data_IF_241496403254
#
_entry.id   IF_241496403254
#
_cell.length_a   1.000
_cell.length_b   1.000
_cell.length_c   1.000
_cell.angle_alpha   90.00
_cell.angle_beta   90.00
_cell.angle_gamma   90.00
#
_symmetry.space_group_name_H-M   'P 1'
#
loop_
_entity.id
_entity.type
_entity.pdbx_description
1 polymer ?
#
# COMPACT_ATOMS: atom_id res chain seq x y z
N UNK A 1 18.58 12.61 -33.75
CA UNK A 1 17.85 11.97 -32.88
C UNK A 1 16.63 11.16 -33.74
N UNK A 2 16.96 11.01 -35.21
CA UNK A 2 15.71 10.15 -35.80
C UNK A 2 16.03 8.57 -36.01
N UNK A 3 18.00 8.47 -35.64
CA UNK A 3 17.88 7.00 -35.88
C UNK A 3 17.51 6.18 -34.58
N UNK A 4 17.37 6.33 -33.76
CA UNK A 4 16.86 5.33 -32.56
C UNK A 4 15.20 4.99 -32.44
N UNK A 5 14.18 5.12 -33.99
CA UNK A 5 12.92 5.22 -33.50
C UNK A 5 13.06 3.76 -35.01
N UNK A 6 14.15 3.70 -35.74
CA UNK A 6 13.82 2.73 -37.39
C UNK A 6 14.05 1.33 -37.26
N UNK A 7 14.32 0.87 -35.79
CA UNK A 7 13.99 -0.98 -35.31
C UNK A 7 12.53 -1.26 -34.98
N UNK A 8 12.12 -0.43 -34.76
CA UNK A 8 10.23 -0.73 -34.04
C UNK A 8 9.53 -0.36 -34.77
N UNK A 9 8.23 -1.51 -35.35
CA UNK A 9 7.66 -1.71 -36.11
C UNK A 9 6.55 -2.22 -35.28
N UNK A 10 5.41 -1.33 -34.38
CA UNK A 10 4.44 -2.45 -34.22
C UNK A 10 3.41 -2.99 -33.99
N UNK A 11 3.34 -2.76 -35.59
CA UNK A 11 2.50 -3.85 -36.39
C UNK A 11 3.11 -5.35 -36.85
N UNK A 12 4.63 -5.22 -37.10
CA UNK A 12 5.80 -6.21 -37.56
C UNK A 12 4.69 -7.52 -37.01
N UNK A 13 4.45 -8.34 -38.11
CA UNK A 13 3.38 -9.63 -37.73
C UNK A 13 2.42 -10.27 -37.33
N UNK A 14 1.24 -8.72 -37.11
CA UNK A 14 -0.25 -8.70 -36.89
C UNK A 14 -0.96 -8.88 -38.41
N UNK A 15 -1.87 -9.58 -37.90
CA UNK A 15 -2.76 -9.28 -39.37
C UNK A 15 -3.65 -8.58 -39.52
N UNK A 16 -4.41 -8.34 -40.35
CA UNK A 16 -4.98 -7.02 -41.03
C UNK A 16 -5.91 -6.38 -39.84
N UNK A 17 -6.92 -7.47 -39.51
CA UNK A 17 -7.73 -7.22 -38.75
C UNK A 17 -7.15 -6.53 -37.21
N UNK A 18 -6.56 -7.20 -36.86
CA UNK A 18 -5.61 -6.85 -35.20
C UNK A 18 -5.41 -5.70 -35.68
N UNK A 19 -4.13 -5.03 -36.61
CA UNK A 19 -4.00 -3.27 -37.39
C UNK A 19 -5.22 -2.28 -37.25
N UNK A 20 -6.05 -3.44 -37.97
CA UNK A 20 -7.55 -2.27 -37.68
C UNK A 20 -8.13 -1.58 -36.53
N UNK A 21 -8.29 -3.13 -35.83
CA UNK A 21 -8.63 -2.89 -34.12
C UNK A 21 -7.92 -2.11 -33.46
N UNK A 22 -6.47 -2.01 -33.69
CA UNK A 22 -5.48 -1.29 -32.72
C UNK A 22 -5.76 -0.01 -33.35
N UNK A 23 -5.90 0.26 -34.38
CA UNK A 23 -6.02 1.72 -34.97
C UNK A 23 -7.94 2.46 -34.81
N UNK A 24 -8.52 1.74 -34.50
CA UNK A 24 -9.76 1.62 -34.39
C UNK A 24 -9.88 3.01 -33.21
N UNK A 25 -10.70 3.88 -33.30
CA UNK A 25 -11.15 4.99 -32.00
C UNK A 25 -11.47 4.51 -30.78
N UNK A 26 -12.24 3.44 -31.29
CA UNK A 26 -12.35 2.60 -29.85
C UNK A 26 -11.55 1.61 -28.94
N UNK A 27 -10.57 1.52 -29.26
CA UNK A 27 -9.40 0.60 -29.22
C UNK A 27 -9.08 1.37 -27.39
N UNK A 28 -9.02 0.64 -27.08
CA UNK A 28 -8.72 0.96 -25.39
C UNK A 28 -10.25 1.52 -24.54
N UNK A 29 -11.20 1.86 -25.35
CA UNK A 29 -12.52 2.53 -24.76
C UNK A 29 -13.39 1.25 -24.89
N UNK A 30 -13.12 0.28 -24.96
CA UNK A 30 -14.10 -1.45 -25.22
C UNK A 30 -14.48 -1.26 -23.66
N UNK A 31 -15.66 -0.77 -23.49
CA UNK A 31 -16.36 -0.96 -22.29
C UNK A 31 -17.49 -1.26 -22.24
N UNK A 32 -17.55 -3.18 -21.70
CA UNK A 32 -18.94 -3.12 -21.60
C UNK A 32 -19.60 -2.88 -20.35
N UNK A 33 -21.04 -2.03 -20.71
CA UNK A 33 -21.17 -1.68 -19.21
C UNK A 33 -21.98 -2.44 -18.37
N UNK A 34 -21.41 -2.24 -17.08
CA UNK A 34 -21.75 -2.94 -15.73
C UNK A 34 -23.47 -3.09 -16.27
N UNK A 35 -24.42 -2.27 -16.47
CA UNK A 35 -25.88 -2.04 -16.26
C UNK A 35 -26.50 -3.39 -16.78
N UNK A 36 -25.73 -4.06 -18.19
CA UNK A 36 -26.46 -4.77 -18.94
C UNK A 36 -26.34 -6.42 -18.26
N UNK A 37 -25.13 -6.27 -17.86
CA UNK A 37 -24.52 -7.59 -17.42
C UNK A 37 -25.34 -8.66 -16.35
N UNK A 38 -25.76 -9.79 -16.30
CA UNK A 38 -26.68 -10.83 -15.39
C UNK A 38 -26.14 -11.00 -14.46
N UNK A 39 -25.19 -11.11 -14.30
CA UNK A 39 -23.90 -11.29 -13.40
C UNK A 39 -23.17 -10.56 -12.66
N UNK A 40 -23.51 -8.95 -12.89
CA UNK A 40 -23.06 -8.23 -12.35
C UNK A 40 -24.08 -7.16 -11.22
N UNK A 41 -23.95 -8.02 -9.65
CA UNK A 41 -25.05 -7.45 -8.53
C UNK A 41 -24.98 -5.92 -8.40
N UNK A 42 -26.12 -5.99 -8.59
CA UNK A 42 -26.45 -4.72 -9.02
C UNK A 42 -25.81 -3.59 -7.51
N UNK A 43 -25.99 -4.07 -6.19
CA UNK A 43 -25.68 -3.23 -4.87
C UNK A 43 -24.46 -3.82 -4.94
N UNK A 44 -23.37 -5.09 -4.89
CA UNK A 44 -22.27 -5.47 -4.87
C UNK A 44 -21.21 -4.45 -4.85
N UNK A 45 -19.96 -4.15 -4.24
CA UNK A 45 -18.96 -3.41 -4.37
C UNK A 45 -18.13 -4.08 -5.84
N UNK A 46 -17.69 -3.59 -6.94
CA UNK A 46 -17.18 -3.99 -7.99
C UNK A 46 -16.19 -5.02 -7.88
N UNK A 47 -15.80 -5.99 -8.85
CA UNK A 47 -15.26 -7.08 -8.52
C UNK A 47 -14.10 -6.54 -9.31
N UNK A 48 -12.93 -5.63 -8.48
CA UNK A 48 -11.61 -4.81 -9.04
C UNK A 48 -11.05 -5.95 -9.92
N UNK A 49 -10.76 -7.16 -10.00
CA UNK A 49 -10.23 -8.15 -10.71
C UNK A 49 -10.95 -8.56 -11.59
N UNK A 50 -12.00 -8.01 -12.29
CA UNK A 50 -12.79 -8.43 -13.54
C UNK A 50 -12.53 -7.18 -14.52
N UNK A 51 -11.82 -6.10 -13.94
CA UNK A 51 -11.45 -4.85 -14.56
C UNK A 51 -9.99 -5.32 -15.92
N UNK A 52 -10.13 -5.00 -17.11
CA UNK A 52 -9.25 -4.25 -17.76
C UNK A 52 -8.41 -3.68 -16.81
N UNK A 53 -7.07 -3.64 -16.53
CA UNK A 53 -6.14 -2.92 -15.99
C UNK A 53 -4.84 -2.98 -15.90
N UNK A 54 -4.12 -2.56 -17.34
CA UNK A 54 -3.09 -2.25 -18.04
C UNK A 54 -1.93 -2.07 -17.39
N UNK A 55 -2.10 -0.73 -16.06
CA UNK A 55 -1.25 -0.47 -15.47
C UNK A 55 -1.77 -1.23 -14.11
N UNK A 56 -1.77 -1.79 -13.55
CA UNK A 56 -2.50 -1.97 -11.85
C UNK A 56 -2.77 -1.20 -11.42
N UNK A 57 -3.39 -0.22 -11.47
CA UNK A 57 -3.71 1.25 -10.91
C UNK A 57 -5.15 0.48 -9.72
N UNK A 58 -6.07 0.10 -10.07
CA UNK A 58 -7.08 -0.45 -9.59
C UNK A 58 -6.92 -1.61 -8.83
N UNK A 59 -6.40 -2.76 -9.12
CA UNK A 59 -6.35 -3.75 -8.50
C UNK A 59 -5.12 -3.81 -7.72
N UNK A 60 -3.87 -3.17 -7.99
CA UNK A 60 -2.75 -2.94 -6.54
C UNK A 60 -3.49 -2.19 -5.44
N UNK A 61 -4.26 -1.12 -6.20
CA UNK A 61 -5.25 -0.36 -5.25
C UNK A 61 -6.10 -1.17 -3.80
N UNK A 62 -6.53 -2.14 -4.54
CA UNK A 62 -7.17 -3.27 -3.87
C UNK A 62 -6.79 -4.21 -3.36
N UNK A 63 -6.09 -4.32 -3.48
CA UNK A 63 -5.13 -5.73 -2.98
C UNK A 63 -4.44 -5.01 -1.62
N UNK A 64 -3.42 -3.92 -1.65
CA UNK A 64 -3.29 -3.08 -0.83
C UNK A 64 -4.37 -2.73 0.65
N UNK A 65 -5.32 -2.48 0.33
CA UNK A 65 -6.55 -2.29 0.81
C UNK A 65 -6.73 -3.80 1.66
N UNK A 66 -7.14 -4.64 0.93
CA UNK A 66 -7.29 -5.69 1.75
C UNK A 66 -5.81 -6.56 2.73
N UNK A 67 -5.26 -6.14 2.05
CA UNK A 67 -3.70 -6.58 2.80
C UNK A 67 -3.77 -5.42 4.39
N UNK A 68 -3.74 -4.28 4.05
CA UNK A 68 -4.37 -3.13 5.72
C UNK A 68 -5.19 -3.95 6.44
N UNK A 69 -6.55 -4.05 5.61
CA UNK A 69 -7.93 -4.97 6.45
C UNK A 69 -7.17 -5.99 7.34
N UNK A 70 -6.49 -7.65 6.68
CA UNK A 70 -6.02 -8.65 7.28
C UNK A 70 -5.06 -8.27 8.35
N UNK A 71 -4.15 -7.02 7.96
CA UNK A 71 -3.43 -7.09 9.05
C UNK A 71 -3.95 -6.40 10.39
N UNK A 72 -5.08 -5.68 10.13
CA UNK A 72 -5.57 -5.29 11.24
C UNK A 72 -6.73 -5.79 11.51
N UNK A 73 -6.82 -7.16 11.35
CA UNK A 73 -7.27 -8.40 12.01
C UNK A 73 -6.95 -9.36 12.38
N UNK A 74 -5.50 -9.13 12.88
CA UNK A 74 -4.68 -10.15 13.38
C UNK A 74 -4.87 -10.08 14.93
N UNK A 75 -5.32 -11.57 15.77
CA UNK A 75 -5.32 -11.62 16.72
C UNK A 75 -4.27 -10.62 17.72
N UNK A 76 -4.72 -10.02 19.05
CA UNK A 76 -4.35 -8.75 19.57
C UNK A 76 -4.28 -7.61 19.29
N UNK A 77 -4.39 -6.96 17.72
CA UNK A 77 -4.79 -5.85 17.24
C UNK A 77 -6.59 -5.14 18.11
N UNK A 78 -7.15 -6.31 17.73
CA UNK A 78 -8.31 -5.55 18.29
C UNK A 78 -8.03 -4.75 19.42
N UNK A 79 -7.08 -5.09 20.33
CA UNK A 79 -7.57 -4.19 21.59
C UNK A 79 -6.63 -2.79 21.53
N UNK A 80 -6.30 -2.36 20.31
CA UNK A 80 -5.69 -0.82 19.64
C UNK A 80 -6.75 -0.44 18.64
N UNK A 81 -6.51 1.35 19.08
CA UNK A 81 -7.49 1.60 18.11
C UNK A 81 -6.97 1.94 16.82
N UNK A 82 -7.46 2.49 15.46
CA UNK A 82 -6.50 2.44 14.62
C UNK A 82 -5.31 3.57 14.78
N UNK A 83 -5.37 4.53 15.09
CA UNK A 83 -4.02 5.59 15.57
C UNK A 83 -3.41 4.68 16.11
N UNK A 84 -3.17 3.91 17.21
CA UNK A 84 -2.16 2.84 18.15
C UNK A 84 -1.58 1.84 17.41
N UNK A 85 -2.62 1.56 16.46
CA UNK A 85 -1.88 0.47 15.60
C UNK A 85 -1.06 0.73 14.30
N UNK A 86 -1.11 2.37 13.72
CA UNK A 86 -0.22 2.91 13.40
C UNK A 86 1.04 3.31 13.64
N UNK A 87 0.83 4.06 15.19
CA UNK A 87 1.87 3.43 16.11
C UNK A 87 2.73 2.55 16.24
N UNK A 88 1.95 0.90 16.72
CA UNK A 88 2.49 -0.25 16.53
C UNK A 88 3.57 -0.34 15.14
N UNK A 89 3.27 -0.02 13.89
CA UNK A 89 3.92 -0.21 12.76
C UNK A 89 5.05 0.82 12.69
N UNK A 90 4.87 1.68 13.10
CA UNK A 90 6.02 2.75 13.50
C UNK A 90 7.41 2.47 14.14
N UNK A 91 7.32 1.32 15.26
CA UNK A 91 7.86 1.02 15.71
C UNK A 91 8.05 -0.44 15.72
N UNK A 92 7.60 -1.19 14.16
CA UNK A 92 7.44 -1.93 14.15
C UNK A 92 7.41 -3.53 15.32
N UNK A 93 6.39 -3.02 15.53
CA UNK A 93 5.70 -3.68 16.98
C UNK A 93 4.48 -4.56 16.68
N UNK A 94 4.00 -5.94 17.44
CA UNK A 94 3.15 -6.75 16.42
C UNK A 94 1.62 -6.68 17.83
N UNK A 95 0.68 -7.09 17.69
CA UNK A 95 -0.55 -6.52 18.65
C UNK A 95 -0.83 -7.20 20.26
N UNK A 96 0.48 -8.65 19.93
CA UNK A 96 0.35 -8.97 21.22
C UNK A 96 1.71 -8.33 22.32
N UNK A 97 2.32 -7.42 21.74
CA UNK A 97 3.48 -7.27 22.66
C UNK A 97 3.02 -6.43 24.04
N UNK A 98 3.74 -6.32 24.70
CA UNK A 98 3.69 -6.06 26.49
C UNK A 98 4.06 -5.11 26.58
N UNK A 99 4.30 -4.16 27.28
CA UNK A 99 4.77 -2.38 28.17
C UNK A 99 5.93 -2.95 27.92
N UNK A 100 6.71 -3.88 28.81
CA UNK A 100 8.00 -3.94 28.36
C UNK A 100 9.23 -3.85 27.47
N UNK A 101 8.35 -4.56 26.45
CA UNK A 101 8.78 -5.06 24.73
C UNK A 101 8.32 -3.75 24.34
N UNK A 102 7.41 -3.01 24.43
CA UNK A 102 7.04 -1.44 24.31
C UNK A 102 8.15 -0.86 24.51
N UNK A 103 8.79 -0.34 25.76
CA UNK A 103 9.92 0.12 26.09
C UNK A 103 11.44 -0.55 25.65
N UNK A 104 11.72 -1.05 25.63
CA UNK A 104 12.34 -2.06 24.80
C UNK A 104 12.71 -1.86 23.60
N UNK A 105 11.79 -1.95 22.56
CA UNK A 105 11.99 -1.78 21.43
C UNK A 105 11.99 0.12 21.22
N UNK A 106 11.59 0.80 21.75
CA UNK A 106 11.49 2.29 21.85
C UNK A 106 12.90 2.55 22.08
N UNK A 107 13.48 2.25 23.23
CA UNK A 107 15.01 2.70 23.19
C UNK A 107 16.33 2.14 22.47
N UNK A 108 15.59 0.93 21.46
CA UNK A 108 16.82 0.09 20.93
C UNK A 108 16.62 1.50 19.24
N UNK A 109 15.38 2.04 18.99
CA UNK A 109 14.95 2.97 18.04
C UNK A 109 15.96 4.17 18.02
N UNK A 110 15.56 5.12 19.67
CA UNK A 110 16.13 5.65 20.01
C UNK A 110 17.59 5.71 19.94
N UNK A 111 18.32 4.87 20.49
CA UNK A 111 19.34 4.86 20.14
C UNK A 111 20.08 4.86 18.79
N UNK A 112 19.56 4.02 17.82
CA UNK A 112 19.91 3.85 16.43
C UNK A 112 19.58 5.27 15.96
N UNK A 113 18.51 6.01 15.71
CA UNK A 113 18.24 7.61 15.62
C UNK A 113 18.66 8.30 15.78
N UNK A 114 19.34 8.47 17.18
CA UNK A 114 19.81 9.94 18.01
C UNK A 114 21.17 10.23 17.44
N UNK A 115 21.83 11.34 17.29
CA UNK A 115 22.35 12.13 16.38
C UNK A 115 23.90 12.05 17.06
N UNK A 116 23.97 11.11 18.30
CA UNK A 116 25.15 11.26 19.44
C UNK A 116 25.90 10.09 19.26
N UNK A 117 24.93 9.21 18.70
CA UNK A 117 25.33 7.49 18.33
C UNK A 117 25.45 7.53 17.04
N UNK A 118 25.02 8.63 16.21
CA UNK A 118 25.51 8.66 14.69
C UNK A 118 26.32 9.94 14.51
N UNK A 119 27.30 10.19 15.16
CA UNK A 119 28.55 11.02 15.00
C UNK A 119 28.14 12.40 14.87
N UNK A 120 26.90 12.92 15.52
CA UNK A 120 26.43 14.21 15.10
C UNK A 120 25.44 14.44 13.62
N UNK A 121 25.17 13.23 13.31
CA UNK A 121 24.19 13.49 11.82
C UNK A 121 22.77 13.52 12.23
N UNK A 122 22.14 14.47 11.66
CA UNK A 122 20.80 14.62 11.59
C UNK A 122 19.99 14.44 11.03
N UNK A 123 20.25 13.07 10.01
CA UNK A 123 19.20 12.75 8.65
C UNK A 123 18.02 11.79 9.26
N UNK A 124 18.48 11.79 10.29
CA UNK A 124 17.67 10.75 11.31
C UNK A 124 16.43 10.97 12.27
N UNK A 125 16.79 12.76 12.58
CA UNK A 125 15.89 13.48 13.37
C UNK A 125 14.29 13.52 13.35
N UNK A 126 13.83 13.73 11.80
CA UNK A 126 12.28 13.44 11.12
C UNK A 126 11.71 12.18 12.01
N UNK A 127 12.77 10.95 11.88
CA UNK A 127 12.26 9.39 12.27
C UNK A 127 12.38 9.43 13.29
N UNK A 128 13.08 9.72 14.20
CA UNK A 128 12.82 9.87 15.51
C UNK A 128 12.22 10.73 15.96
N UNK A 129 11.84 11.86 15.42
CA UNK A 129 10.58 12.52 15.90
C UNK A 129 9.18 11.94 15.93
N UNK A 130 9.19 10.92 14.64
CA UNK A 130 8.02 9.68 14.76
C UNK A 130 7.95 8.98 15.65
N UNK A 131 9.06 8.13 15.70
CA UNK A 131 9.15 7.16 16.92
C UNK A 131 8.59 7.68 18.46
N UNK A 132 9.55 8.93 19.10
CA UNK A 132 8.51 9.50 20.04
C UNK A 132 7.38 9.78 20.12
N UNK A 133 6.85 10.12 18.72
CA UNK A 133 5.71 10.74 19.06
C UNK A 133 4.43 9.34 19.04
N UNK A 134 4.64 8.18 18.26
CA UNK A 134 4.62 6.69 18.68
C UNK A 134 4.21 6.67 19.86
N UNK A 135 5.31 6.45 20.70
CA UNK A 135 5.79 6.26 21.78
C UNK A 135 4.94 6.68 22.56
N UNK A 136 4.97 7.72 22.89
CA UNK A 136 4.23 8.92 24.08
C UNK A 136 2.32 8.52 23.88
N UNK A 137 2.27 8.03 22.37
CA UNK A 137 0.52 7.59 22.14
C UNK A 137 0.14 6.08 22.27
N UNK A 138 1.23 5.45 22.28
CA UNK A 138 1.48 3.92 23.06
C UNK A 138 1.27 3.86 24.56
N UNK A 139 2.31 4.79 25.12
CA UNK A 139 2.20 4.66 26.68
C UNK A 139 1.24 5.23 27.33
N UNK A 140 0.27 5.90 26.67
CA UNK A 140 -1.70 6.39 27.38
C UNK A 140 -2.37 5.46 26.82
N UNK A 141 -2.19 4.28 25.93
CA UNK A 141 -2.90 3.25 25.19
C UNK A 141 -3.73 2.71 26.80
N UNK A 142 -4.60 2.00 26.74
CA UNK A 142 -5.96 1.37 27.52
C UNK A 142 -5.62 -0.12 27.78
N UNK A 143 -4.79 -0.50 25.73
CA UNK A 143 -4.43 -1.60 25.61
C UNK A 143 -3.22 -1.98 26.60
N UNK A 144 -2.13 -1.28 27.39
CA UNK A 144 -1.31 -1.06 28.41
C UNK A 144 -1.69 -0.77 29.65
N UNK A 145 -2.87 -0.26 30.58
CA UNK A 145 -3.41 0.03 31.32
C UNK A 145 -3.20 -1.31 32.00
#
# INVERSE_FOLDING_TARGET
>A
MREFNSGYDFFEGMEAEEILRAQSPLYGWNTQTRAFRPDAGVDDVPRWADFSDPLEAISGRAQAHVKRRRADMKPGNHRFTPNERRALDVLGLDGDVDRKGLRQRYTLLLRKYHPDHNGGDRSHERRLQIVVEAYQLLRKAAAFA
#
